data_IF_773057137167
#
_entry.id   IF_773057137167
#
_cell.length_a   1.000
_cell.length_b   1.000
_cell.length_c   1.000
_cell.angle_alpha   90.00
_cell.angle_beta   90.00
_cell.angle_gamma   90.00
#
_symmetry.space_group_name_H-M   'P 1'
#
loop_
_entity.id
_entity.type
_entity.pdbx_description
1 polymer ?
#
# COMPACT_ATOMS: atom_id res chain seq x y z
N UNK A 1 43.42 -44.02 33.73
CA UNK A 1 42.45 -44.01 32.89
C UNK A 1 41.38 -42.41 33.38
N UNK A 2 41.74 -42.05 32.27
CA UNK A 2 41.21 -40.57 31.90
C UNK A 2 39.37 -40.72 32.00
N UNK A 3 38.85 -40.14 32.77
CA UNK A 3 36.83 -40.69 32.66
C UNK A 3 36.75 -39.46 31.33
N UNK A 4 36.05 -39.42 30.65
CA UNK A 4 35.66 -38.79 29.58
C UNK A 4 34.70 -38.00 29.42
N UNK A 5 34.42 -36.81 30.11
CA UNK A 5 32.25 -36.07 30.56
C UNK A 5 32.01 -36.42 29.35
N UNK A 6 30.60 -36.94 28.96
CA UNK A 6 29.98 -37.02 27.47
C UNK A 6 29.50 -35.45 27.31
N UNK A 7 29.69 -34.96 26.10
CA UNK A 7 29.22 -34.16 26.09
C UNK A 7 27.97 -33.47 25.56
N UNK A 8 27.14 -32.57 25.85
CA UNK A 8 25.85 -32.01 26.35
C UNK A 8 25.03 -32.50 24.86
N UNK A 9 24.14 -33.87 25.13
CA UNK A 9 23.12 -33.40 24.01
C UNK A 9 21.79 -32.39 23.87
N UNK A 10 22.11 -31.60 23.00
CA UNK A 10 21.10 -30.59 22.53
C UNK A 10 19.68 -31.66 22.15
N UNK A 11 18.93 -31.68 22.74
CA UNK A 11 17.42 -32.16 22.03
C UNK A 11 16.72 -30.55 21.62
N UNK A 12 16.35 -30.36 20.39
CA UNK A 12 15.61 -29.57 19.85
C UNK A 12 14.15 -30.02 20.06
N UNK A 13 13.16 -30.01 20.97
CA UNK A 13 11.70 -30.25 20.83
C UNK A 13 11.02 -29.16 20.33
N UNK A 14 10.17 -29.25 19.07
CA UNK A 14 9.66 -28.67 18.50
C UNK A 14 8.00 -28.63 19.66
N UNK A 15 7.50 -28.29 20.71
CA UNK A 15 6.62 -28.68 21.20
C UNK A 15 5.43 -27.57 20.54
N UNK A 16 4.23 -28.76 19.61
CA UNK A 16 3.24 -28.21 19.09
C UNK A 16 2.30 -27.68 20.06
N UNK A 17 1.70 -26.35 20.32
CA UNK A 17 0.94 -26.27 22.04
C UNK A 17 -0.53 -27.06 21.24
N UNK A 18 -1.09 -27.62 21.95
CA UNK A 18 -2.06 -28.36 21.92
C UNK A 18 -3.16 -27.24 21.58
N UNK A 19 -4.07 -27.56 20.86
CA UNK A 19 -5.34 -26.89 21.04
C UNK A 19 -5.35 -25.79 20.28
N UNK A 20 -4.37 -24.69 19.33
CA UNK A 20 -5.14 -23.98 18.47
C UNK A 20 -5.00 -24.98 16.87
N UNK A 21 -6.21 -24.92 16.67
CA UNK A 21 -6.72 -25.43 14.96
C UNK A 21 -5.95 -24.08 14.40
N UNK A 22 -4.66 -24.60 13.69
CA UNK A 22 -3.93 -23.13 13.32
C UNK A 22 -5.36 -23.03 11.78
N UNK A 23 -5.84 -22.02 11.83
CA UNK A 23 -6.45 -21.75 10.52
C UNK A 23 -5.89 -21.63 9.58
N UNK A 24 -5.98 -22.15 8.76
CA UNK A 24 -4.72 -21.85 7.09
C UNK A 24 -4.69 -20.43 6.65
N UNK A 25 -3.23 -19.61 7.16
CA UNK A 25 -3.80 -18.48 6.44
C UNK A 25 -4.25 -18.17 5.41
N UNK A 26 -5.63 -17.32 5.18
CA UNK A 26 -6.21 -17.64 4.64
C UNK A 26 -5.96 -17.16 2.79
N UNK A 27 -5.08 -18.17 2.12
CA UNK A 27 -4.15 -17.63 1.29
C UNK A 27 -4.83 -16.93 -0.23
N UNK A 28 -4.26 -15.96 -0.45
CA UNK A 28 -5.18 -14.97 -2.24
C UNK A 28 -4.94 -15.75 -2.85
N UNK A 29 -6.00 -16.36 -3.51
CA UNK A 29 -6.22 -17.07 -4.93
C UNK A 29 -5.43 -16.70 -5.65
N UNK A 30 -4.55 -18.04 -6.47
CA UNK A 30 -3.69 -17.49 -7.15
C UNK A 30 -3.99 -17.15 -8.58
N UNK A 31 -5.43 -17.19 -8.81
CA UNK A 31 -5.87 -16.64 -9.92
C UNK A 31 -6.39 -15.23 -9.75
N UNK A 32 -6.53 -14.42 -8.78
CA UNK A 32 -6.52 -13.11 -8.41
C UNK A 32 -5.36 -12.61 -8.43
N UNK A 33 -3.92 -13.11 -7.75
CA UNK A 33 -2.90 -12.46 -8.03
C UNK A 33 -2.26 -12.64 -9.57
N UNK A 34 -3.02 -13.53 -10.57
CA UNK A 34 -2.17 -13.51 -11.61
C UNK A 34 -3.21 -12.59 -12.88
N UNK A 35 -4.59 -12.38 -12.30
CA UNK A 35 -5.44 -11.48 -12.58
C UNK A 35 -4.74 -9.77 -12.71
N UNK A 36 -4.46 -9.70 -11.80
CA UNK A 36 -4.27 -8.42 -10.78
C UNK A 36 -2.33 -8.39 -11.79
N UNK A 37 -1.94 -9.15 -12.04
CA UNK A 37 -0.24 -9.26 -12.24
C UNK A 37 -0.75 -8.89 -13.84
N UNK A 38 -1.35 -9.70 -14.61
CA UNK A 38 -1.75 -9.06 -15.80
C UNK A 38 -1.98 -8.14 -16.33
N UNK A 39 -3.26 -7.30 -15.27
CA UNK A 39 -3.34 -6.02 -15.33
C UNK A 39 -2.35 -5.41 -15.51
N UNK A 40 -1.19 -5.09 -14.52
CA UNK A 40 -0.34 -4.02 -14.57
C UNK A 40 0.43 -4.14 -15.27
N UNK A 41 1.25 -5.73 -16.04
CA UNK A 41 1.95 -5.73 -17.06
C UNK A 41 1.59 -5.33 -18.48
N UNK A 42 -0.02 -5.24 -18.33
CA UNK A 42 -0.38 -4.11 -19.73
C UNK A 42 -0.66 -2.80 -19.70
N UNK A 43 -1.19 -2.24 -18.28
CA UNK A 43 -0.94 -0.87 -17.59
C UNK A 43 0.62 -0.40 -17.59
N UNK A 44 1.48 -1.11 -17.33
CA UNK A 44 3.20 -0.33 -17.06
C UNK A 44 3.67 0.71 -18.42
N UNK A 45 3.84 -0.65 -19.74
CA UNK A 45 3.76 -0.29 -20.71
C UNK A 45 3.15 0.82 -21.75
N UNK A 46 2.14 0.50 -21.54
CA UNK A 46 0.76 1.79 -22.35
C UNK A 46 1.00 2.95 -20.84
N UNK A 47 0.92 2.95 -20.27
CA UNK A 47 1.27 4.47 -18.94
C UNK A 47 2.24 5.12 -19.06
N UNK A 48 3.70 3.94 -19.53
CA UNK A 48 4.74 4.28 -19.93
C UNK A 48 4.97 5.51 -21.18
N UNK A 49 4.16 4.80 -22.11
CA UNK A 49 4.16 5.42 -23.46
C UNK A 49 3.48 6.63 -23.61
N UNK A 50 2.41 6.21 -23.13
CA UNK A 50 1.26 7.59 -23.02
C UNK A 50 1.45 9.10 -22.11
N UNK A 51 1.84 8.61 -20.48
CA UNK A 51 2.30 9.61 -19.30
C UNK A 51 3.49 9.17 -18.99
N UNK A 52 4.66 8.67 -19.88
CA UNK A 52 6.02 8.61 -19.20
C UNK A 52 6.25 7.96 -17.72
N UNK A 53 7.19 8.33 -17.17
CA UNK A 53 7.40 7.42 -16.16
C UNK A 53 7.67 8.16 -14.66
N UNK A 54 7.22 9.38 -14.77
CA UNK A 54 6.84 10.46 -13.82
C UNK A 54 5.36 9.99 -13.63
N UNK A 55 4.15 9.33 -14.24
CA UNK A 55 2.96 9.26 -13.57
C UNK A 55 2.97 8.01 -12.93
N UNK A 56 3.82 6.85 -12.35
CA UNK A 56 3.99 6.24 -11.40
C UNK A 56 3.95 6.79 -10.04
N UNK A 57 4.39 8.00 -10.02
CA UNK A 57 4.59 8.67 -8.87
C UNK A 57 3.20 9.40 -8.04
N UNK A 58 2.22 9.00 -9.00
CA UNK A 58 0.98 9.17 -8.26
C UNK A 58 0.44 7.95 -7.50
N UNK A 59 -0.14 8.41 -6.47
CA UNK A 59 -0.79 7.71 -4.88
C UNK A 59 -1.04 6.34 -5.42
N UNK A 60 -2.29 6.78 -6.50
CA UNK A 60 -2.68 5.64 -6.84
C UNK A 60 -2.16 4.69 -7.74
N UNK A 61 -1.27 4.76 -8.63
CA UNK A 61 -0.14 3.95 -9.59
C UNK A 61 0.57 3.50 -8.76
N UNK A 62 1.45 4.02 -7.59
CA UNK A 62 1.87 3.22 -6.34
C UNK A 62 1.49 2.12 -5.66
N UNK A 63 0.55 2.44 -5.50
CA UNK A 63 -0.38 1.77 -4.72
C UNK A 63 -1.50 0.41 -5.54
N UNK A 64 -1.18 0.74 -6.52
CA UNK A 64 -1.53 -0.24 -7.52
C UNK A 64 -0.49 -1.06 -7.63
N UNK A 65 1.10 -0.60 -7.57
CA UNK A 65 2.04 -1.67 -7.81
C UNK A 65 2.16 -2.54 -6.47
N UNK A 66 2.41 -1.35 -5.32
CA UNK A 66 2.21 -2.07 -4.36
C UNK A 66 0.96 -3.26 -3.79
N UNK A 67 -0.14 -2.81 -4.14
CA UNK A 67 -1.17 -4.22 -3.98
C UNK A 67 -0.67 -5.43 -4.59
N UNK A 68 -0.46 -4.99 -5.76
CA UNK A 68 0.00 -6.67 -6.15
C UNK A 68 1.31 -6.88 -5.85
N UNK A 69 2.38 -6.51 -5.66
CA UNK A 69 3.57 -7.06 -4.94
C UNK A 69 3.09 -7.48 -2.79
N UNK A 70 2.38 -6.64 -2.24
CA UNK A 70 1.51 -7.29 -1.25
C UNK A 70 0.40 -8.52 -1.63
N UNK A 71 -0.12 -8.58 -2.66
CA UNK A 71 -0.74 -9.56 -3.07
C UNK A 71 0.34 -11.35 -3.17
N UNK A 72 1.57 -10.58 -3.61
CA UNK A 72 2.68 -12.12 -3.69
C UNK A 72 2.90 -12.27 -2.69
N UNK A 73 3.54 -11.42 -1.72
CA UNK A 73 4.21 -11.18 -0.68
C UNK A 73 2.89 -11.80 0.19
N UNK A 74 1.66 -11.85 0.13
CA UNK A 74 0.70 -12.09 1.32
C UNK A 74 0.54 -11.17 2.63
N UNK A 75 1.27 -9.91 2.13
CA UNK A 75 1.48 -8.40 2.97
C UNK A 75 0.22 -7.88 3.65
N UNK A 76 -0.16 -8.28 5.23
CA UNK A 76 -1.24 -7.30 5.63
C UNK A 76 -0.52 -6.11 5.50
N UNK A 77 0.39 -5.45 5.81
CA UNK A 77 1.30 -4.33 6.13
C UNK A 77 0.89 -3.75 4.27
N UNK A 78 1.52 -4.51 3.74
CA UNK A 78 1.10 -3.66 2.03
C UNK A 78 -0.35 -3.61 1.63
N UNK A 79 -0.79 -4.02 2.01
CA UNK A 79 -2.58 -4.14 1.71
C UNK A 79 -3.04 -3.32 2.31
N UNK A 80 -2.92 -3.44 3.98
CA UNK A 80 -3.43 -1.73 4.72
C UNK A 80 -2.73 -0.34 4.69
N UNK A 81 -1.73 -0.22 3.86
CA UNK A 81 -1.09 0.97 3.75
C UNK A 81 -1.52 1.30 2.57
N UNK A 82 -2.11 0.71 1.47
CA UNK A 82 -2.71 0.91 -0.42
C UNK A 82 -3.98 1.27 0.99
N UNK A 83 -4.78 0.59 1.25
CA UNK A 83 -5.68 0.93 1.72
C UNK A 83 -5.96 2.39 2.37
N UNK A 84 -5.46 2.62 3.68
CA UNK A 84 -5.08 3.50 4.19
C UNK A 84 -4.82 4.98 3.59
N UNK A 85 -4.32 4.96 2.10
CA UNK A 85 -3.17 5.80 1.32
C UNK A 85 -4.25 6.21 0.24
N UNK A 86 -5.41 5.23 0.17
CA UNK A 86 -5.77 5.89 -1.60
C UNK A 86 -7.30 5.41 -1.46
N UNK A 87 -7.90 4.93 -0.28
CA UNK A 87 -9.51 4.63 -0.33
C UNK A 87 -10.35 6.04 -0.37
N UNK A 88 -10.14 6.99 0.51
CA UNK A 88 -10.86 8.32 0.24
C UNK A 88 -10.53 8.97 -1.35
N UNK A 89 -9.43 8.80 -1.50
CA UNK A 89 -8.64 9.83 -2.87
C UNK A 89 -9.61 9.00 -3.89
N UNK A 90 -9.78 7.53 -3.69
CA UNK A 90 -10.15 6.96 -5.14
C UNK A 90 -12.23 7.35 -5.13
N UNK A 91 -12.39 6.81 -3.68
CA UNK A 91 -13.80 7.39 -3.84
C UNK A 91 -14.52 8.68 -4.16
N UNK A 92 -13.45 9.95 -4.49
CA UNK A 92 -13.24 11.16 -4.51
C UNK A 92 -13.63 10.94 -6.34
N UNK A 93 -12.62 10.52 -6.62
CA UNK A 93 -12.22 10.22 -8.03
C UNK A 93 -14.03 9.52 -9.00
N UNK A 94 -13.87 8.37 -7.77
CA UNK A 94 -15.19 7.36 -8.43
C UNK A 94 -16.34 8.43 -8.83
N UNK A 95 -16.40 9.29 -7.30
CA UNK A 95 -17.49 10.72 -7.32
C UNK A 95 -17.67 11.52 -8.52
N UNK A 96 -16.51 11.82 -8.60
CA UNK A 96 -16.11 12.97 -10.04
C UNK A 96 -16.11 12.28 -11.18
N UNK A 97 -16.07 10.67 -11.49
CA UNK A 97 -15.87 10.42 -12.89
C UNK A 97 -17.34 10.26 -12.87
N UNK A 98 -18.10 9.94 -11.85
CA UNK A 98 -19.75 9.42 -12.17
C UNK A 98 -20.78 10.98 -12.35
N UNK A 99 -20.27 11.91 -11.89
CA UNK A 99 -21.29 12.99 -11.91
C UNK A 99 -20.46 13.83 -13.57
N UNK A 100 -18.91 13.60 -13.59
CA UNK A 100 -18.69 13.57 -14.89
C UNK A 100 -19.69 13.44 -16.14
N UNK A 101 -19.99 12.02 -16.11
CA UNK A 101 -20.87 10.71 -16.61
C UNK A 101 -22.44 11.66 -17.19
N UNK A 102 -22.24 12.01 -15.94
CA UNK A 102 -24.31 13.00 -15.74
C UNK A 102 -24.05 14.40 -16.74
N UNK A 103 -22.88 14.67 -17.50
CA UNK A 103 -22.89 15.91 -17.68
C UNK A 103 -22.12 17.62 -16.89
N UNK A 104 -21.73 17.07 -15.59
CA UNK A 104 -22.03 17.99 -14.76
C UNK A 104 -20.02 18.00 -14.66
N UNK A 105 -19.77 19.13 -14.15
CA UNK A 105 -18.06 19.44 -13.78
C UNK A 105 -17.84 19.38 -12.17
N UNK A 106 -16.94 18.59 -11.11
CA UNK A 106 -17.38 18.59 -10.26
C UNK A 106 -15.64 19.68 -9.40
N UNK A 107 -15.04 18.36 -9.03
CA UNK A 107 -13.33 18.49 -9.00
C UNK A 107 -12.41 18.05 -9.77
N UNK A 108 -12.74 17.95 -11.63
CA UNK A 108 -11.78 17.86 -11.89
C UNK A 108 -10.73 16.85 -12.21
N UNK A 109 -11.03 15.71 -11.47
CA UNK A 109 -10.05 14.56 -11.22
C UNK A 109 -10.21 13.88 -12.61
N UNK A 110 -11.11 13.59 -13.44
CA UNK A 110 -11.83 12.80 -13.84
C UNK A 110 -11.57 13.26 -15.93
N UNK A 111 -11.60 14.66 -15.58
CA UNK A 111 -11.35 15.21 -17.40
C UNK A 111 -10.89 14.11 -18.37
N UNK A 112 -9.61 14.07 -18.30
CA UNK A 112 -9.04 13.14 -18.50
C UNK A 112 -9.93 12.07 -19.35
N UNK A 113 -10.43 11.70 -18.34
CA UNK A 113 -11.63 10.53 -19.16
C UNK A 113 -12.31 10.65 -20.00
N UNK A 114 -12.46 12.09 -20.59
CA UNK A 114 -13.38 12.23 -21.57
C UNK A 114 -12.53 12.91 -22.78
N UNK A 115 -11.59 13.20 -22.39
CA UNK A 115 -10.34 13.53 -23.59
C UNK A 115 -10.30 12.40 -24.77
N UNK A 116 -10.98 12.92 -25.85
CA UNK A 116 -11.25 12.33 -27.82
C UNK A 116 -9.70 12.47 -27.84
N UNK A 117 -8.83 12.80 -27.41
CA UNK A 117 -7.17 12.94 -27.86
C UNK A 117 -6.58 11.81 -27.06
N UNK A 118 -6.61 11.02 -26.16
CA UNK A 118 -6.29 9.71 -25.30
C UNK A 118 -7.24 8.58 -25.52
N UNK A 119 -6.25 7.82 -26.06
CA UNK A 119 -7.20 6.44 -26.65
C UNK A 119 -8.11 6.02 -25.47
N UNK A 120 -9.45 5.06 -25.99
CA UNK A 120 -10.15 4.41 -25.19
C UNK A 120 -9.69 3.69 -24.33
N UNK A 121 -8.49 2.77 -25.15
CA UNK A 121 -8.08 2.45 -23.92
C UNK A 121 -7.15 2.18 -22.75
N UNK A 122 -6.48 3.64 -23.37
CA UNK A 122 -5.76 3.81 -22.15
C UNK A 122 -6.49 4.94 -21.12
N UNK A 123 -7.74 5.08 -21.33
CA UNK A 123 -8.58 5.78 -20.97
C UNK A 123 -9.29 4.70 -19.89
N UNK A 124 -9.43 3.19 -20.22
CA UNK A 124 -9.74 2.18 -19.91
C UNK A 124 -8.86 1.38 -18.84
N UNK A 125 -8.34 1.64 -19.17
CA UNK A 125 -7.06 1.48 -17.63
C UNK A 125 -7.43 2.04 -16.49
N UNK A 126 -7.66 3.05 -16.35
CA UNK A 126 -7.76 3.97 -15.14
C UNK A 126 -8.85 3.82 -14.72
N UNK A 127 -10.17 2.93 -14.72
CA UNK A 127 -10.81 2.55 -14.50
C UNK A 127 -10.57 1.24 -13.07
N UNK A 128 -8.91 1.04 -13.20
CA UNK A 128 -8.90 0.61 -11.87
C UNK A 128 -8.97 1.79 -10.82
N UNK A 129 -9.62 2.44 -10.78
CA UNK A 129 -9.57 3.13 -9.61
C UNK A 129 -11.42 3.11 -9.04
N UNK A 130 -12.11 2.03 -9.49
CA UNK A 130 -13.27 1.31 -9.05
C UNK A 130 -13.08 0.42 -8.92
N UNK A 131 -12.04 -0.52 -9.01
CA UNK A 131 -12.25 -1.84 -8.50
C UNK A 131 -10.83 -2.20 -7.77
N UNK A 132 -10.37 -1.18 -7.92
CA UNK A 132 -8.68 -1.11 -6.45
C UNK A 132 -9.42 -1.06 -5.10
N UNK A 133 -9.90 -0.27 -4.66
CA UNK A 133 -10.77 0.02 -3.56
C UNK A 133 -11.54 -1.66 -2.90
N UNK A 134 -12.44 -1.99 -4.15
CA UNK A 134 -13.01 -3.42 -3.90
C UNK A 134 -11.96 -4.22 -3.46
N UNK A 135 -11.11 -4.58 -4.32
CA UNK A 135 -10.26 -5.45 -4.24
C UNK A 135 -9.53 -5.34 -2.93
N UNK A 136 -8.87 -3.92 -2.77
CA UNK A 136 -8.60 -3.80 -0.75
C UNK A 136 -9.58 -4.28 0.26
N UNK A 137 -10.73 -3.78 -0.08
CA UNK A 137 -11.11 -4.44 1.20
C UNK A 137 -11.40 -6.30 0.95
N UNK A 138 -11.86 -6.68 0.30
CA UNK A 138 -11.51 -7.58 0.16
C UNK A 138 -10.50 -8.44 0.45
N UNK A 139 -9.04 -8.00 0.06
CA UNK A 139 -8.09 -8.18 0.86
C UNK A 139 -7.86 -8.00 2.21
N UNK A 140 -8.74 -7.08 3.11
CA UNK A 140 -8.31 -7.14 3.79
C UNK A 140 -9.23 -7.80 4.83
N UNK A 141 -10.19 -8.43 4.36
CA UNK A 141 -11.08 -9.15 4.71
C UNK A 141 -9.89 -10.76 4.92
N UNK A 142 -9.16 -11.15 3.94
CA UNK A 142 -8.04 -11.98 3.86
C UNK A 142 -7.17 -12.15 4.71
N UNK A 143 -6.08 -10.95 4.92
CA UNK A 143 -5.43 -10.60 5.35
C UNK A 143 -5.29 -10.24 7.12
N UNK A 144 -6.64 -9.26 7.38
CA UNK A 144 -6.03 -8.25 8.19
C UNK A 144 -5.93 -7.26 8.40
N UNK A 145 -5.87 -6.40 9.04
CA UNK A 145 -6.08 -5.03 9.05
C UNK A 145 -4.28 -4.57 10.15
N UNK A 146 -3.07 -4.16 9.28
CA UNK A 146 -1.99 -3.96 9.93
C UNK A 146 -2.11 -2.34 10.60
N UNK A 147 -1.71 -2.16 11.94
CA UNK A 147 -2.04 -1.29 12.66
C UNK A 147 -0.48 -0.09 12.25
N UNK A 148 0.40 -0.56 11.97
CA UNK A 148 1.33 -0.02 11.36
C UNK A 148 1.74 0.51 9.21
N UNK A 149 -0.19 0.39 9.16
CA UNK A 149 0.03 0.92 8.02
C UNK A 149 0.22 2.25 7.51
N UNK A 150 -0.70 3.40 9.15
CA UNK A 150 -0.43 4.64 8.67
C UNK A 150 0.92 5.48 8.85
N UNK A 151 2.16 4.99 9.75
CA UNK A 151 2.96 5.34 9.19
C UNK A 151 3.91 4.69 8.19
N UNK A 152 3.46 3.53 8.18
CA UNK A 152 4.04 3.20 6.64
C UNK A 152 3.87 4.35 5.36
N UNK A 153 2.74 4.34 5.12
CA UNK A 153 1.98 5.27 3.85
C UNK A 153 2.31 6.62 4.60
N UNK A 154 2.32 7.08 5.80
CA UNK A 154 2.68 8.75 5.60
C UNK A 154 4.18 8.76 5.31
N UNK A 155 4.82 7.70 5.31
CA UNK A 155 6.81 7.80 5.04
C UNK A 155 6.74 7.27 3.47
N UNK A 156 6.07 6.51 3.23
CA UNK A 156 5.86 6.98 1.63
C UNK A 156 5.21 7.80 0.62
N UNK A 157 4.05 8.38 1.08
CA UNK A 157 3.19 9.57 0.60
C UNK A 157 4.11 10.71 0.59
N UNK A 158 4.98 10.75 2.04
CA UNK A 158 5.87 12.04 1.84
C UNK A 158 7.33 12.35 1.00
N UNK A 159 7.51 10.79 0.67
CA UNK A 159 8.62 10.19 0.06
C UNK A 159 8.23 10.96 -1.55
N UNK A 160 7.18 10.32 -1.90
CA UNK A 160 6.68 10.09 -3.28
C UNK A 160 6.66 11.96 -3.79
N UNK A 161 5.85 12.92 -2.13
CA UNK A 161 5.45 14.14 -2.99
C UNK A 161 7.41 14.68 -2.35
N UNK A 162 7.92 14.49 -1.93
CA UNK A 162 9.37 15.03 -1.99
C UNK A 162 9.87 14.58 -3.13
N UNK A 163 9.85 13.51 -4.06
CA UNK A 163 10.22 13.08 -5.15
C UNK A 163 9.40 13.95 -6.39
N UNK A 164 8.11 14.25 -5.95
CA UNK A 164 7.50 15.01 -6.99
C UNK A 164 7.74 16.96 -7.25
N UNK A 165 7.69 16.83 -5.96
CA UNK A 165 8.27 18.31 -5.80
C UNK A 165 9.60 18.92 -6.44
N UNK A 166 10.74 18.32 -6.25
CA UNK A 166 11.84 17.78 -6.83
C UNK A 166 12.14 17.99 -7.91
N UNK A 167 11.33 17.12 -8.65
CA UNK A 167 11.72 16.43 -9.97
C UNK A 167 10.77 16.33 -11.09
N UNK A 168 9.61 17.19 -10.62
CA UNK A 168 8.49 16.42 -11.49
C UNK A 168 8.04 17.72 -11.88
N UNK A 169 7.39 18.24 -13.27
CA UNK A 169 6.96 20.08 -13.27
C UNK A 169 5.78 20.01 -12.47
N UNK A 170 5.94 21.74 -11.75
CA UNK A 170 5.24 22.41 -11.47
C UNK A 170 3.80 22.73 -12.35
N UNK A 171 2.47 22.85 -12.16
CA UNK A 171 1.49 23.46 -12.27
C UNK A 171 2.09 24.73 -12.97
N UNK A 172 1.23 24.71 -14.41
CA UNK A 172 1.53 25.67 -15.46
C UNK A 172 2.71 25.95 -16.52
N UNK A 173 3.36 24.60 -16.26
CA UNK A 173 4.43 23.98 -16.89
C UNK A 173 3.92 23.92 -18.12
N UNK A 174 4.50 24.40 -19.52
CA UNK A 174 4.19 23.71 -20.76
C UNK A 174 4.92 22.57 -21.29
N UNK A 175 4.91 21.41 -21.39
CA UNK A 175 5.15 20.67 -22.04
C UNK A 175 5.14 20.49 -23.26
N UNK A 176 6.04 19.64 -24.17
CA UNK A 176 6.24 19.27 -25.82
C UNK A 176 5.18 18.61 -25.80
N UNK A 177 5.09 17.23 -24.93
CA UNK A 177 4.08 16.63 -24.95
C UNK A 177 3.00 16.56 -23.59
N UNK A 178 1.94 17.13 -24.09
CA UNK A 178 0.75 17.68 -23.19
C UNK A 178 0.40 16.49 -22.28
N UNK A 179 0.16 15.28 -22.71
CA UNK A 179 0.08 13.99 -21.48
C UNK A 179 0.99 13.98 -20.95
N UNK A 180 2.22 14.24 -20.88
CA UNK A 180 2.66 14.27 -19.37
C UNK A 180 2.23 14.70 -18.03
N UNK A 181 2.15 14.43 -17.03
CA UNK A 181 1.63 14.78 -16.04
C UNK A 181 2.33 15.92 -15.38
N UNK A 182 1.56 16.99 -14.99
CA UNK A 182 2.26 17.86 -14.42
C UNK A 182 1.68 17.95 -12.63
N UNK A 183 2.19 18.86 -12.10
CA UNK A 183 1.68 19.05 -10.85
C UNK A 183 0.81 17.43 -9.99
N UNK A 184 2.21 16.68 -10.02
CA UNK A 184 1.45 15.52 -9.41
C UNK A 184 1.41 15.43 -8.43
N UNK A 185 0.33 14.59 -7.53
CA UNK A 185 -0.63 14.46 -6.28
C UNK A 185 -0.78 16.06 -5.64
N UNK A 186 -0.71 17.19 -6.30
CA UNK A 186 -1.53 18.55 -6.24
C UNK A 186 -0.90 19.39 -5.53
N UNK A 187 0.82 19.10 -5.16
CA UNK A 187 1.47 19.85 -4.74
C UNK A 187 2.29 21.65 -5.53
N UNK A 188 1.21 21.42 -6.14
CA UNK A 188 1.46 23.27 -6.74
C UNK A 188 0.28 23.79 -6.45
N UNK A 189 -0.94 23.09 -5.78
CA UNK A 189 -2.31 23.25 -5.73
C UNK A 189 -3.37 22.80 -6.41
N UNK A 190 -5.11 22.74 -6.60
CA UNK A 190 -5.40 22.23 -7.52
C UNK A 190 -5.74 22.60 -8.88
N UNK A 191 -5.26 23.60 -9.42
CA UNK A 191 -5.32 23.70 -10.57
C UNK A 191 -4.04 23.60 -11.42
N UNK A 192 -4.05 23.10 -12.61
CA UNK A 192 -2.99 22.31 -13.34
C UNK A 192 -2.37 23.65 -14.18
N UNK A 193 -2.95 25.05 -14.48
CA UNK A 193 -2.72 26.03 -15.52
C UNK A 193 -1.99 26.48 -14.30
N UNK A 194 -1.78 27.08 -13.58
CA UNK A 194 -1.13 27.89 -12.57
C UNK A 194 -0.94 27.46 -11.02
N UNK A 195 -0.23 27.93 -10.21
CA UNK A 195 0.09 26.71 -9.23
C UNK A 195 -0.53 28.31 -8.12
N UNK A 196 -0.56 27.67 -7.18
CA UNK A 196 -1.62 28.44 -6.05
C UNK A 196 -0.48 29.65 -5.63
N UNK A 197 -1.34 30.82 -5.24
CA UNK A 197 -0.60 32.05 -4.52
C UNK A 197 -0.75 32.41 -3.44
N UNK A 198 -1.43 31.82 -2.86
CA UNK A 198 -2.59 32.33 -1.48
C UNK A 198 -0.88 32.16 -0.83
N UNK A 199 -0.14 31.29 -0.04
CA UNK A 199 0.90 31.10 0.55
C UNK A 199 1.77 30.64 -0.14
N UNK A 200 3.38 30.79 0.82
CA UNK A 200 4.20 30.46 0.22
C UNK A 200 4.34 28.64 -0.11
N UNK A 201 5.14 28.73 -1.63
CA UNK A 201 5.08 27.13 -1.95
C UNK A 201 5.23 26.40 -1.01
N UNK A 202 6.26 26.62 -0.36
CA UNK A 202 6.93 25.14 0.72
C UNK A 202 5.93 25.09 1.63
N UNK A 203 5.43 26.09 2.25
CA UNK A 203 4.31 26.08 3.13
C UNK A 203 3.14 25.16 2.65
N UNK A 204 2.50 25.57 1.18
CA UNK A 204 1.56 24.63 1.49
C UNK A 204 1.89 23.53 0.89
N UNK A 205 3.31 23.50 0.61
CA UNK A 205 3.35 21.75 0.60
C UNK A 205 3.36 20.55 1.63
N UNK A 206 3.73 21.65 2.84
CA UNK A 206 3.64 20.96 4.77
C UNK A 206 2.16 21.04 4.89
N UNK A 207 1.39 21.81 4.45
CA UNK A 207 -0.19 22.56 4.35
C UNK A 207 -0.71 20.98 4.10
N UNK A 208 -0.32 20.80 2.41
CA UNK A 208 -1.28 19.81 2.20
C UNK A 208 -0.96 18.55 2.84
N UNK A 209 0.59 18.31 3.07
CA UNK A 209 0.60 16.34 3.39
C UNK A 209 0.18 16.78 4.64
N UNK A 210 -0.01 17.76 5.67
CA UNK A 210 -0.81 17.80 6.78
C UNK A 210 -2.37 17.74 6.56
N UNK A 211 -2.86 18.19 5.51
CA UNK A 211 -4.06 18.29 5.21
C UNK A 211 -4.57 16.68 4.86
N UNK A 212 -3.66 15.77 3.95
CA UNK A 212 -3.86 14.51 3.49
C UNK A 212 -3.84 13.40 4.94
N UNK A 213 -3.11 13.93 5.42
CA UNK A 213 -2.75 12.96 7.10
C UNK A 213 -4.17 13.27 7.67
N UNK A 214 -4.47 14.36 8.19
CA UNK A 214 -5.59 14.46 8.61
C UNK A 214 -7.08 13.98 8.39
N UNK A 215 -7.48 14.70 7.02
CA UNK A 215 -8.34 14.35 6.34
C UNK A 215 -8.67 13.31 5.87
N UNK A 216 -7.47 12.57 5.27
CA UNK A 216 -7.94 11.40 4.55
C UNK A 216 -7.00 10.08 5.14
N UNK A 217 -5.76 10.06 5.29
CA UNK A 217 -5.19 8.96 6.39
C UNK A 217 -5.08 8.11 7.25
N UNK A 218 -5.49 9.35 8.37
CA UNK A 218 -5.59 9.33 10.00
C UNK A 218 -7.48 8.99 10.21
N UNK A 219 -8.07 9.44 9.31
CA UNK A 219 -9.33 9.12 9.78
C UNK A 219 -9.64 7.39 8.95
N UNK A 220 -9.35 7.07 7.78
CA UNK A 220 -9.31 6.10 6.55
C UNK A 220 -8.39 5.10 7.80
N UNK A 221 -7.51 5.14 8.36
CA UNK A 221 -6.66 4.53 9.26
C UNK A 221 -7.77 4.10 10.41
N UNK A 222 -8.06 4.84 11.47
CA UNK A 222 -9.06 4.76 12.60
C UNK A 222 -10.25 3.68 12.19
N UNK A 223 -10.81 3.81 10.87
CA UNK A 223 -12.30 3.36 10.31
C UNK A 223 -11.55 1.45 10.20
N UNK A 224 -11.14 1.73 9.17
CA UNK A 224 -10.40 0.72 8.93
C UNK A 224 -10.07 -0.27 10.16
N UNK A 225 -9.46 0.43 11.14
CA UNK A 225 -8.59 -0.81 12.11
C UNK A 225 -10.00 -1.34 13.43
N UNK A 226 -11.03 -0.53 13.28
CA UNK A 226 -12.33 -0.74 13.92
C UNK A 226 -13.37 -1.63 12.79
N UNK A 227 -12.66 -1.68 11.91
CA UNK A 227 -14.26 -2.66 10.98
C UNK A 227 -13.21 -4.30 10.86
N UNK A 228 -11.94 -3.92 10.31
CA UNK A 228 -10.97 -5.17 10.19
C UNK A 228 -10.25 -6.01 11.31
N UNK A 229 -10.19 -7.17 11.82
CA UNK A 229 -9.42 -7.66 12.71
C UNK A 229 -8.08 -7.09 12.30
N UNK A 230 -7.09 -7.88 13.57
CA UNK A 230 -5.23 -7.50 13.56
C UNK A 230 -5.12 -8.78 12.57
N UNK A 231 -4.00 -8.69 11.88
CA UNK A 231 -3.54 -9.68 11.16
C UNK A 231 -3.53 -10.86 12.23
N UNK A 232 -3.87 -12.31 11.63
CA UNK A 232 -3.46 -13.60 11.53
C UNK A 232 -1.64 -13.45 12.53
N UNK A 233 -1.55 -13.47 13.95
CA UNK A 233 -0.20 -13.53 14.60
C UNK A 233 0.53 -14.64 13.98
N UNK A 234 1.40 -14.26 13.30
CA UNK A 234 2.56 -15.37 12.41
C UNK A 234 2.77 -16.05 13.50
N UNK A 235 2.02 -17.50 14.06
CA UNK A 235 3.12 -18.72 14.92
C UNK A 235 4.24 -18.32 14.89
N UNK A 236 5.08 -17.82 15.52
CA UNK A 236 5.96 -18.24 15.61
C UNK A 236 6.74 -19.09 16.20
N UNK A 237 7.41 -20.47 15.72
CA UNK A 237 7.63 -21.56 16.55
C UNK A 237 8.45 -21.25 17.71
N UNK A 238 7.50 -21.45 18.80
CA UNK A 238 8.65 -20.97 20.05
C UNK A 238 9.52 -22.77 19.94
N UNK A 239 10.64 -22.16 19.39
CA UNK A 239 11.65 -22.93 19.92
C UNK A 239 12.36 -23.01 21.13
N UNK A 240 12.26 -24.17 21.91
CA UNK A 240 12.30 -24.40 23.07
C UNK A 240 13.86 -25.07 23.29
N UNK A 241 14.73 -24.51 23.62
CA UNK A 241 16.07 -25.02 23.45
C UNK A 241 16.38 -25.81 24.71
N UNK A 242 15.91 -27.27 25.19
CA UNK A 242 16.13 -27.80 26.35
C UNK A 242 18.12 -28.49 26.20
N UNK A 243 18.67 -27.92 27.39
CA UNK A 243 19.95 -29.03 27.75
C UNK A 243 20.03 -29.59 28.85
N UNK A 244 20.04 -30.81 28.25
CA UNK A 244 19.75 -32.15 28.93
C UNK A 244 21.35 -32.58 29.66
N UNK A 245 22.08 -31.78 30.75
CA UNK A 245 23.25 -32.10 31.37
C UNK A 245 22.78 -33.06 32.72
N UNK A 246 23.17 -34.53 32.56
CA UNK A 246 23.04 -35.29 33.06
C UNK A 246 24.11 -35.09 34.68
N UNK A 247 24.12 -33.88 35.39
CA UNK A 247 24.65 -33.34 36.32
C UNK A 247 24.03 -32.84 37.27
N UNK A 248 22.71 -31.79 37.05
CA UNK A 248 22.14 -31.10 37.50
C UNK A 248 20.74 -31.32 37.74
N UNK A 249 20.37 -30.85 38.96
CA UNK A 249 19.01 -30.95 39.31
C UNK A 249 17.88 -29.85 38.65
N UNK A 250 16.99 -30.09 37.54
CA UNK A 250 16.22 -28.85 37.36
C UNK A 250 16.46 -28.17 36.11
N UNK A 251 15.93 -28.73 34.84
CA UNK A 251 15.68 -28.11 33.79
C UNK A 251 15.91 -26.65 33.49
N UNK A 252 16.37 -25.86 33.46
CA UNK A 252 16.19 -24.52 33.39
C UNK A 252 15.35 -24.47 31.57
N UNK A 253 14.43 -23.89 31.58
CA UNK A 253 14.15 -23.55 29.94
C UNK A 253 13.85 -22.16 29.67
N UNK A 254 14.67 -22.14 28.99
CA UNK A 254 14.74 -20.51 27.95
C UNK A 254 13.51 -20.66 27.00
N UNK A 255 13.22 -19.74 26.78
CA UNK A 255 12.14 -19.29 26.04
C UNK A 255 12.47 -18.20 25.08
N UNK A 256 13.33 -18.11 23.75
CA UNK A 256 13.24 -17.07 23.10
C UNK A 256 12.36 -17.04 22.10
N UNK A 257 11.47 -15.80 22.02
CA UNK A 257 10.69 -15.29 21.33
C UNK A 257 10.94 -14.61 20.11
N UNK A 258 11.59 -15.03 18.89
CA UNK A 258 11.79 -14.51 17.98
C UNK A 258 10.88 -13.13 17.62
N UNK A 259 11.26 -12.16 17.26
CA UNK A 259 10.53 -10.32 16.90
C UNK A 259 9.23 -10.44 15.99
#
# INVERSE_FOLDING_TARGET
MKSETPAPVIEVISVANGNQVAVPPNKIPLAVKLATSVFLAVLVPVYLHAYGPTNFLWFCDAALILTVAGMWLESPLLISMCAVGIFLPQCLWLLDFGVNLLGFHFLNLTGYMFDSHLPLFTRGLSLFHGWLPLLLVWLLFRLGYDKRALPAWSVLAATLCFVCYFFTPPAGTHLANSNLPININYLYGFNDQQPQHWVSQNLYVVLWLGALWLVAFLPMHLALRKIFAAPPLATGRKITIRFSNSSLPASQDWIINPW
#
